data_IF_701053829952
#
_entry.id   IF_701053829952
#
_cell.length_a   1.000
_cell.length_b   1.000
_cell.length_c   1.000
_cell.angle_alpha   90.00
_cell.angle_beta   90.00
_cell.angle_gamma   90.00
#
_symmetry.space_group_name_H-M   'P 1'
#
loop_
_entity.id
_entity.type
_entity.pdbx_description
1 polymer ?
#
# COMPACT_ATOMS: atom_id res chain seq x y z
N UNK A 1 -13.26 -24.15 25.75
CA UNK A 1 -13.92 -22.89 24.36
C UNK A 1 -12.77 -21.88 24.70
N UNK A 2 -11.89 -21.41 23.78
CA UNK A 2 -10.72 -20.50 24.72
C UNK A 2 -11.19 -19.24 24.32
N UNK A 3 -10.60 -18.22 25.49
CA UNK A 3 -10.67 -16.48 25.61
C UNK A 3 -10.77 -16.39 24.41
N UNK A 4 -10.21 -16.38 23.20
CA UNK A 4 -10.36 -15.33 22.32
C UNK A 4 -11.48 -15.11 21.47
N UNK A 5 -12.27 -15.90 21.62
CA UNK A 5 -13.58 -16.03 20.79
C UNK A 5 -14.63 -15.00 21.71
N UNK A 6 -14.44 -14.16 22.78
CA UNK A 6 -14.97 -13.26 23.65
C UNK A 6 -14.76 -11.89 23.08
N UNK A 7 -13.39 -11.77 22.35
CA UNK A 7 -13.22 -10.31 22.21
C UNK A 7 -13.61 -9.99 20.79
N UNK A 8 -13.90 -11.18 19.73
CA UNK A 8 -14.82 -11.08 19.06
C UNK A 8 -15.79 -10.49 18.47
N UNK A 9 -16.85 -10.84 19.76
CA UNK A 9 -18.27 -10.55 20.00
C UNK A 9 -18.57 -9.21 20.35
N UNK A 10 -17.66 -8.60 21.11
CA UNK A 10 -18.17 -7.52 21.97
C UNK A 10 -17.93 -6.32 20.80
N UNK A 11 -17.82 -6.37 19.42
CA UNK A 11 -17.58 -4.98 18.69
C UNK A 11 -19.36 -4.79 18.15
N UNK A 12 -20.24 -5.69 18.26
CA UNK A 12 -21.31 -5.51 17.68
C UNK A 12 -22.75 -5.08 18.92
N UNK A 13 -22.42 -4.79 19.80
CA UNK A 13 -23.30 -3.30 20.54
C UNK A 13 -22.85 -2.07 20.63
N UNK A 14 -22.80 -1.36 20.04
CA UNK A 14 -22.28 0.11 20.13
C UNK A 14 -23.82 0.42 19.23
N UNK A 15 -24.92 0.81 19.76
CA UNK A 15 -26.43 1.16 19.94
C UNK A 15 -25.93 2.90 20.19
N UNK A 16 -25.99 3.97 19.90
CA UNK A 16 -25.79 5.28 20.08
C UNK A 16 -26.99 5.59 20.72
N UNK A 17 -26.92 5.37 21.83
CA UNK A 17 -27.21 6.14 22.82
C UNK A 17 -27.17 7.89 22.81
N UNK A 18 -28.28 8.46 22.55
CA UNK A 18 -28.37 10.09 22.28
C UNK A 18 -28.08 10.05 23.78
N UNK A 19 -27.32 10.71 24.39
CA UNK A 19 -27.66 11.42 25.97
C UNK A 19 -26.23 10.76 26.62
N UNK A 20 -25.00 11.00 26.67
CA UNK A 20 -24.54 10.36 27.37
C UNK A 20 -23.02 11.10 27.13
N UNK A 21 -21.75 11.76 27.44
CA UNK A 21 -20.75 12.20 27.55
C UNK A 21 -20.10 10.69 27.60
N UNK A 22 -19.93 9.64 26.90
CA UNK A 22 -18.80 8.45 27.14
C UNK A 22 -17.87 8.63 26.03
N UNK A 23 -16.60 8.95 27.21
CA UNK A 23 -15.24 9.08 26.50
C UNK A 23 -14.59 8.40 25.25
N UNK A 24 -14.79 9.17 24.26
CA UNK A 24 -14.09 8.98 22.85
C UNK A 24 -13.01 9.49 23.47
N UNK A 25 -11.46 9.11 23.60
CA UNK A 25 -10.16 9.40 24.08
C UNK A 25 -10.05 11.10 24.29
N UNK A 26 -8.85 11.30 25.13
CA UNK A 26 -8.85 12.85 25.14
C UNK A 26 -8.36 13.81 24.78
N UNK A 27 -8.11 13.56 23.40
CA UNK A 27 -7.97 14.86 22.01
C UNK A 27 -9.54 14.86 21.74
N UNK A 28 -10.97 14.60 21.13
CA UNK A 28 -11.81 14.30 20.63
C UNK A 28 -12.38 15.07 21.32
N UNK A 29 -12.28 15.99 23.00
CA UNK A 29 -13.84 16.85 23.39
C UNK A 29 -12.74 18.13 23.45
N UNK A 30 -11.58 18.77 22.43
CA UNK A 30 -11.24 20.17 22.35
C UNK A 30 -12.00 20.10 21.06
N UNK A 31 -12.54 19.04 19.81
CA UNK A 31 -12.61 19.56 18.79
C UNK A 31 -14.22 19.39 18.81
N UNK A 32 -15.18 18.61 19.73
CA UNK A 32 -16.34 19.00 19.61
C UNK A 32 -16.50 20.48 20.18
N UNK A 33 -16.15 20.83 20.80
CA UNK A 33 -16.56 22.08 21.50
C UNK A 33 -16.73 23.19 19.95
N UNK A 34 -15.81 22.91 18.82
CA UNK A 34 -15.74 24.01 17.66
C UNK A 34 -17.26 23.94 16.93
N UNK A 35 -17.86 22.55 17.25
CA UNK A 35 -18.97 22.59 16.30
C UNK A 35 -20.29 22.65 17.44
N UNK A 36 -20.01 23.25 18.45
CA UNK A 36 -20.91 23.10 19.21
C UNK A 36 -22.39 23.76 18.50
N UNK A 37 -22.17 24.92 17.86
CA UNK A 37 -23.17 25.97 17.49
C UNK A 37 -24.32 25.57 16.02
N UNK A 38 -23.43 24.17 15.67
CA UNK A 38 -23.43 23.64 14.30
C UNK A 38 -24.30 22.48 14.79
N UNK A 39 -23.56 21.74 15.68
CA UNK A 39 -24.54 20.84 16.17
C UNK A 39 -26.00 20.76 16.92
N UNK A 40 -26.05 21.98 17.14
CA UNK A 40 -27.63 21.84 17.81
C UNK A 40 -28.74 21.88 17.15
N UNK A 41 -28.46 21.54 15.75
CA UNK A 41 -29.77 20.60 15.26
C UNK A 41 -29.84 19.15 14.84
N UNK A 42 -30.81 17.99 14.69
CA UNK A 42 -30.36 16.90 14.67
C UNK A 42 -29.30 16.28 13.38
N UNK A 43 -29.31 17.29 12.33
CA UNK A 43 -28.78 16.68 11.11
C UNK A 43 -27.36 17.52 11.24
N UNK A 44 -27.29 18.54 12.26
CA UNK A 44 -26.04 19.15 12.39
C UNK A 44 -25.22 18.02 13.30
N UNK A 45 -25.38 17.18 14.92
CA UNK A 45 -25.13 16.55 15.02
C UNK A 45 -25.06 15.02 14.50
N UNK A 46 -25.56 14.81 13.37
CA UNK A 46 -25.39 13.71 12.41
C UNK A 46 -24.10 13.60 11.68
N UNK A 47 -23.92 15.09 11.62
CA UNK A 47 -23.03 15.53 10.46
C UNK A 47 -21.72 15.50 11.43
N UNK A 48 -21.85 16.38 12.48
CA UNK A 48 -20.70 16.08 13.60
C UNK A 48 -20.17 14.41 13.99
N UNK A 49 -21.47 13.62 14.11
CA UNK A 49 -20.62 12.60 14.47
C UNK A 49 -20.12 11.39 13.19
N UNK A 50 -20.36 11.78 11.88
CA UNK A 50 -19.91 11.92 10.51
C UNK A 50 -18.40 11.96 10.46
N UNK A 51 -18.38 13.53 11.06
CA UNK A 51 -17.00 13.82 10.76
C UNK A 51 -16.04 13.06 12.38
N UNK A 52 -15.96 13.29 13.30
CA UNK A 52 -15.26 12.29 14.35
C UNK A 52 -15.32 10.49 14.03
N UNK A 53 -16.28 10.00 13.41
CA UNK A 53 -15.88 8.92 13.12
C UNK A 53 -14.41 8.54 12.08
N UNK A 54 -14.68 9.71 11.21
CA UNK A 54 -13.81 9.48 10.17
C UNK A 54 -12.46 9.84 10.90
N UNK A 55 -12.33 11.03 11.24
CA UNK A 55 -11.17 11.04 12.05
C UNK A 55 -10.60 9.92 13.06
N UNK A 56 -11.53 9.55 13.54
CA UNK A 56 -11.48 8.31 14.32
C UNK A 56 -10.86 7.21 13.48
N UNK A 57 -11.27 6.93 12.48
CA UNK A 57 -10.55 6.26 11.41
C UNK A 57 -9.31 6.12 11.03
N UNK A 58 -9.18 7.88 10.51
CA UNK A 58 -7.85 8.04 10.01
C UNK A 58 -6.83 7.84 11.26
N UNK A 59 -6.99 8.17 11.92
CA UNK A 59 -6.13 8.22 13.28
C UNK A 59 -5.25 6.62 13.71
N UNK A 60 -6.90 6.01 13.81
CA UNK A 60 -6.50 4.36 13.75
C UNK A 60 -5.55 3.85 12.69
N UNK A 61 -5.87 3.69 10.99
CA UNK A 61 -5.23 3.56 9.91
C UNK A 61 -3.38 4.27 10.40
N UNK A 62 -3.26 5.79 10.72
CA UNK A 62 -2.23 5.55 10.89
C UNK A 62 -1.69 5.22 12.21
N UNK A 63 -2.00 5.16 13.01
CA UNK A 63 -1.43 3.89 14.06
C UNK A 63 -1.12 2.70 13.60
N UNK A 64 -2.01 1.94 12.91
CA UNK A 64 -1.72 0.64 12.09
C UNK A 64 -0.69 0.50 11.36
N UNK A 65 -0.45 1.92 10.38
CA UNK A 65 0.85 2.05 9.52
C UNK A 65 2.36 2.39 10.32
N UNK A 66 2.42 2.56 11.31
CA UNK A 66 3.52 2.88 11.85
C UNK A 66 3.67 1.63 13.08
N UNK A 67 2.67 0.86 13.10
CA UNK A 67 2.88 -0.59 13.88
C UNK A 67 3.52 -1.08 13.01
N UNK A 68 3.25 -1.04 11.48
CA UNK A 68 4.01 -2.40 10.68
C UNK A 68 5.17 -1.72 10.57
N UNK A 69 6.54 -3.03 10.16
CA UNK A 69 7.90 -2.88 9.43
C UNK A 69 7.97 -2.67 8.23
N UNK A 70 8.71 -2.31 7.88
CA UNK A 70 9.27 -2.03 6.62
C UNK A 70 9.15 -3.12 5.73
N UNK A 71 8.35 -2.92 4.68
CA UNK A 71 8.38 -3.96 3.49
C UNK A 71 9.62 -4.38 2.86
N UNK A 72 10.28 -5.75 3.16
CA UNK A 72 11.19 -6.41 3.21
C UNK A 72 11.22 -6.53 1.73
N UNK A 73 11.94 -6.61 0.76
CA UNK A 73 12.40 -7.53 -0.48
C UNK A 73 13.13 -8.59 -0.30
N UNK A 74 13.84 -9.80 -1.18
CA UNK A 74 14.53 -10.36 -1.28
C UNK A 74 16.06 -9.60 -0.99
N UNK A 75 17.69 -10.33 -1.29
CA UNK A 75 18.59 -9.99 -1.76
C UNK A 75 19.19 -10.04 -3.34
N UNK A 76 17.82 -10.60 -3.89
CA UNK A 76 18.54 -10.84 -5.35
C UNK A 76 19.03 -9.89 -6.48
N UNK A 77 18.75 -8.50 -5.59
CA UNK A 77 18.91 -7.05 -6.61
C UNK A 77 20.24 -6.86 -6.50
N UNK A 78 21.04 -7.18 -5.18
CA UNK A 78 21.99 -7.00 -4.90
C UNK A 78 23.35 -8.14 -5.07
N UNK A 79 22.58 -9.31 -4.92
CA UNK A 79 23.27 -10.97 -4.54
C UNK A 79 23.36 -11.26 -6.35
N UNK A 80 22.58 -10.83 -7.22
CA UNK A 80 22.34 -11.60 -8.47
C UNK A 80 22.79 -10.46 -9.68
N UNK A 81 23.86 -11.17 -10.60
CA UNK A 81 24.78 -10.25 -11.46
C UNK A 81 24.03 -10.24 -12.38
N UNK A 82 24.21 -8.68 -12.65
CA UNK A 82 23.37 -7.92 -13.90
C UNK A 82 21.94 -7.61 -13.40
N UNK A 83 21.22 -7.47 -12.57
CA UNK A 83 20.20 -7.18 -12.16
C UNK A 83 19.47 -8.48 -12.81
N UNK A 84 20.07 -9.99 -13.36
CA UNK A 84 18.64 -10.94 -14.01
C UNK A 84 17.90 -11.59 -13.42
N UNK A 85 17.63 -11.42 -11.95
CA UNK A 85 16.37 -11.51 -11.14
C UNK A 85 15.31 -10.73 -10.75
N UNK A 86 15.35 -8.92 -11.26
CA UNK A 86 14.90 -8.21 -11.23
C UNK A 86 14.12 -7.63 -12.10
N UNK A 87 13.08 -7.22 -12.19
CA UNK A 87 11.89 -6.64 -13.39
C UNK A 87 13.09 -5.49 -14.25
N UNK A 88 13.17 -6.14 -15.67
CA UNK A 88 14.00 -5.14 -16.48
C UNK A 88 12.90 -4.87 -17.79
N UNK A 89 11.41 -5.45 -17.70
CA UNK A 89 10.91 -5.59 -19.32
C UNK A 89 10.56 -4.33 -19.82
N UNK A 90 11.18 -3.82 -21.06
CA UNK A 90 10.90 -2.26 -21.71
C UNK A 90 11.94 -1.39 -21.64
N UNK A 91 13.43 -2.23 -20.80
CA UNK A 91 14.17 -1.67 -20.51
C UNK A 91 15.35 -1.81 -21.95
N UNK A 92 16.51 -0.77 -22.19
CA UNK A 92 17.35 -1.44 -23.04
C UNK A 92 18.41 -2.54 -22.36
N UNK A 93 18.45 -3.55 -23.45
CA UNK A 93 19.08 -4.90 -23.00
C UNK A 93 19.77 -5.29 -24.27
N UNK A 94 21.46 -6.03 -23.74
CA UNK A 94 22.37 -6.71 -24.75
C UNK A 94 21.66 -7.51 -25.88
N UNK A 95 22.58 -8.31 -26.60
CA UNK A 95 22.27 -9.02 -27.67
C UNK A 95 21.46 -10.31 -26.68
N UNK A 96 22.31 -10.83 -24.94
CA UNK A 96 21.82 -11.53 -24.88
C UNK A 96 21.03 -12.00 -23.58
N UNK A 97 20.36 -10.60 -23.41
CA UNK A 97 19.09 -10.43 -23.25
C UNK A 97 19.42 -10.14 -21.43
N UNK A 98 20.33 -9.32 -21.39
CA UNK A 98 20.46 -9.00 -19.68
C UNK A 98 20.46 -7.27 -20.10
N UNK A 99 19.92 -6.20 -18.66
CA UNK A 99 19.67 -4.86 -19.25
C UNK A 99 21.12 -4.07 -18.68
N UNK A 100 20.94 -2.84 -19.64
CA UNK A 100 21.76 -2.11 -19.60
C UNK A 100 22.34 -1.91 -18.29
N UNK A 101 23.20 -1.99 -16.95
CA UNK A 101 22.98 -1.19 -15.79
C UNK A 101 22.35 0.50 -15.65
N UNK A 102 22.57 1.01 -16.66
CA UNK A 102 22.41 2.55 -16.80
C UNK A 102 20.69 2.59 -17.09
N UNK A 103 20.49 2.09 -17.69
CA UNK A 103 18.91 2.14 -18.21
C UNK A 103 18.14 1.67 -16.82
N UNK A 104 18.91 0.44 -15.58
CA UNK A 104 17.97 0.27 -14.67
C UNK A 104 18.42 0.91 -13.66
N UNK A 105 19.58 1.25 -13.39
CA UNK A 105 19.76 2.43 -12.54
C UNK A 105 18.84 3.87 -12.62
N UNK A 106 18.67 4.14 -13.62
CA UNK A 106 17.77 5.46 -14.46
C UNK A 106 16.14 5.29 -13.84
N UNK A 107 15.31 4.00 -14.10
CA UNK A 107 14.57 3.21 -13.72
C UNK A 107 14.54 3.06 -11.83
N UNK A 108 15.73 2.87 -11.40
CA UNK A 108 15.60 2.89 -9.93
C UNK A 108 15.29 4.27 -9.33
N UNK A 109 16.05 5.46 -9.93
CA UNK A 109 16.17 6.93 -9.45
C UNK A 109 14.82 7.00 -9.59
N UNK A 110 14.30 6.39 -10.85
CA UNK A 110 12.34 7.74 -10.99
C UNK A 110 11.63 6.66 -9.67
N UNK A 111 11.88 5.39 -9.97
CA UNK A 111 10.95 4.85 -8.37
C UNK A 111 11.55 5.71 -7.29
N UNK A 112 12.47 5.84 -6.87
CA UNK A 112 13.26 6.51 -5.71
C UNK A 112 12.42 8.06 -6.06
N UNK A 113 12.12 8.31 -6.71
CA UNK A 113 11.62 10.50 -7.14
C UNK A 113 10.06 9.97 -7.31
N UNK A 114 9.25 9.10 -7.42
CA UNK A 114 7.63 9.31 -7.66
C UNK A 114 7.48 10.01 -8.38
N UNK A 115 7.92 10.85 -9.38
CA UNK A 115 7.37 11.63 -10.06
C UNK A 115 6.82 11.31 -11.52
N UNK A 116 5.86 11.49 -12.10
CA UNK A 116 5.32 11.47 -13.74
C UNK A 116 6.75 11.54 -14.80
N UNK A 117 7.43 12.87 -14.67
CA UNK A 117 8.19 13.67 -15.20
C UNK A 117 9.78 12.48 -15.00
N UNK A 118 10.27 11.85 -13.98
CA UNK A 118 11.21 10.89 -13.80
C UNK A 118 10.76 9.78 -14.53
N UNK A 119 9.54 8.99 -14.91
CA UNK A 119 8.91 8.28 -15.18
C UNK A 119 9.29 8.16 -16.75
N UNK A 120 8.34 9.15 -17.23
CA UNK A 120 9.13 9.83 -18.60
C UNK A 120 10.52 9.77 -19.40
N UNK A 121 11.15 9.93 -18.27
CA UNK A 121 12.74 10.37 -18.59
C UNK A 121 13.49 9.22 -18.60
N UNK A 122 13.04 8.26 -18.56
CA UNK A 122 13.65 6.96 -18.31
C UNK A 122 13.38 6.36 -20.17
N UNK A 123 14.87 5.81 -20.80
CA UNK A 123 15.61 5.39 -21.84
C UNK A 123 14.60 3.92 -22.23
N UNK A 124 13.55 3.83 -22.64
CA UNK A 124 13.29 2.33 -22.69
C UNK A 124 13.71 1.95 -24.23
N UNK A 125 13.93 0.56 -24.41
CA UNK A 125 14.24 0.00 -25.45
C UNK A 125 14.11 0.66 -26.76
N UNK A 126 15.06 0.58 -27.72
CA UNK A 126 15.19 1.44 -29.15
C UNK A 126 13.85 0.02 -30.41
N UNK A 127 12.65 0.07 -30.21
CA UNK A 127 11.70 -0.66 -30.35
C UNK A 127 10.73 -1.49 -29.29
N UNK A 128 10.54 -0.83 -27.82
CA UNK A 128 9.83 -1.32 -26.94
C UNK A 128 8.55 -0.63 -28.13
N UNK A 129 7.68 -2.28 -27.67
CA UNK A 129 6.09 -2.20 -28.46
C UNK A 129 5.53 -1.71 -27.33
N UNK A 130 5.50 -1.66 -26.20
CA UNK A 130 4.93 -1.60 -24.82
C UNK A 130 5.34 -0.73 -23.48
N UNK A 131 4.66 0.43 -22.98
CA UNK A 131 5.04 1.35 -21.90
C UNK A 131 5.30 0.41 -20.46
N UNK A 132 5.76 1.07 -19.75
CA UNK A 132 5.35 0.58 -18.08
C UNK A 132 4.39 0.61 -17.67
N UNK A 133 4.08 -0.31 -17.35
CA UNK A 133 2.40 -0.53 -16.88
C UNK A 133 1.92 0.50 -15.69
N UNK A 134 1.65 1.07 -15.64
CA UNK A 134 1.10 2.14 -14.78
C UNK A 134 1.66 2.36 -13.40
N UNK A 135 3.23 2.31 -13.66
CA UNK A 135 4.15 2.57 -12.79
C UNK A 135 3.96 3.99 -11.67
N UNK A 136 2.93 4.90 -11.48
CA UNK A 136 2.24 5.81 -10.52
C UNK A 136 1.39 5.29 -9.77
N UNK A 137 0.90 3.99 -9.70
CA UNK A 137 -0.01 3.79 -9.34
C UNK A 137 0.12 3.73 -7.87
N UNK A 138 1.61 3.39 -7.58
CA UNK A 138 1.85 2.86 -6.47
C UNK A 138 2.08 3.99 -5.36
N UNK A 139 1.60 5.69 -5.36
CA UNK A 139 2.31 6.55 -4.97
C UNK A 139 0.64 7.37 -4.60
N UNK A 140 -0.21 6.69 -5.38
CA UNK A 140 -1.83 7.25 -4.87
C UNK A 140 -2.01 6.69 -3.16
N UNK A 141 -2.99 7.95 -2.56
CA UNK A 141 -3.18 7.79 -1.43
C UNK A 141 -4.90 7.31 -1.41
N UNK A 142 -5.39 6.33 -0.48
CA UNK A 142 -6.32 6.02 -0.40
C UNK A 142 -7.43 6.94 0.54
N UNK A 143 -8.50 7.60 0.05
CA UNK A 143 -9.35 8.22 1.14
C UNK A 143 -9.54 7.40 2.49
N UNK A 144 -9.80 6.10 2.03
CA UNK A 144 -10.97 5.14 2.80
C UNK A 144 -10.21 3.81 3.04
N UNK A 145 -10.04 3.24 4.16
CA UNK A 145 -9.27 1.90 4.32
C UNK A 145 -7.82 2.31 4.22
N UNK A 146 -7.45 0.90 4.38
CA UNK A 146 -6.02 0.97 4.48
C UNK A 146 -5.03 1.20 3.46
N UNK A 147 -4.15 1.87 3.64
CA UNK A 147 -3.44 2.41 2.39
C UNK A 147 -2.36 1.49 1.89
N UNK A 148 -2.04 1.68 0.67
CA UNK A 148 -1.94 0.78 -0.32
C UNK A 148 -0.31 0.56 0.62
N UNK A 149 0.62 1.56 0.55
CA UNK A 149 1.80 1.42 1.30
C UNK A 149 2.25 0.66 2.89
N UNK A 150 0.69 1.05 3.59
CA UNK A 150 0.38 0.26 4.81
C UNK A 150 0.68 -1.16 4.64
N UNK A 151 0.00 -1.91 3.64
CA UNK A 151 0.07 -3.22 3.35
C UNK A 151 1.15 -4.28 3.22
N UNK A 152 1.33 -5.20 3.59
CA UNK A 152 2.86 -5.94 3.57
C UNK A 152 2.40 -7.31 2.92
N UNK A 153 3.68 -7.85 1.94
CA UNK A 153 3.73 -9.31 2.03
C UNK A 153 5.19 -10.01 2.01
N UNK A 154 5.01 -11.46 2.27
CA UNK A 154 6.45 -12.27 2.55
C UNK A 154 7.41 -11.90 1.00
N UNK A 155 8.76 -11.64 1.56
CA UNK A 155 9.64 -11.70 0.91
C UNK A 155 9.46 -12.82 -0.47
N UNK A 156 9.61 -12.54 -1.49
CA UNK A 156 9.82 -13.45 -3.10
C UNK A 156 10.68 -14.60 -2.59
N UNK A 157 10.71 -15.69 -2.94
CA UNK A 157 11.88 -16.85 -3.08
C UNK A 157 12.90 -16.08 -3.87
N UNK A 158 14.34 -16.63 -3.16
CA UNK A 158 15.39 -15.65 -3.73
C UNK A 158 15.55 -16.50 -5.17
N UNK A 159 16.25 -16.38 -6.12
CA UNK A 159 16.38 -17.35 -7.16
C UNK A 159 17.08 -18.17 -7.72
N UNK A 160 18.21 -18.07 -6.43
CA UNK A 160 19.16 -19.63 -6.29
C UNK A 160 18.84 -20.37 -5.10
N UNK A 161 17.50 -20.00 -4.32
CA UNK A 161 16.90 -20.63 -3.45
C UNK A 161 16.48 -22.54 -4.33
N UNK A 162 16.42 -23.08 -3.16
CA UNK A 162 16.30 -24.37 -3.51
C UNK A 162 15.18 -24.95 -3.07
N UNK A 163 13.91 -23.77 -3.20
CA UNK A 163 12.49 -23.85 -3.30
C UNK A 163 12.34 -24.13 -4.63
N UNK A 164 11.20 -25.34 -5.21
CA UNK A 164 10.41 -25.46 -6.21
C UNK A 164 9.68 -24.10 -6.78
N UNK A 165 9.93 -23.53 -7.70
CA UNK A 165 9.49 -22.47 -8.27
C UNK A 165 8.03 -22.69 -8.30
N UNK A 166 7.42 -22.11 -8.19
CA UNK A 166 5.74 -21.84 -8.55
C UNK A 166 5.80 -22.85 -9.45
N UNK A 167 5.16 -24.08 -9.51
CA UNK A 167 4.96 -24.49 -11.33
C UNK A 167 4.45 -24.18 -12.14
N UNK A 168 4.90 -23.36 -13.22
CA UNK A 168 4.85 -22.86 -14.61
C UNK A 168 4.10 -23.72 -15.72
N UNK A 169 3.44 -24.77 -15.24
CA UNK A 169 2.69 -25.09 -15.96
C UNK A 169 1.71 -23.80 -16.57
N UNK A 170 2.15 -23.67 -17.57
CA UNK A 170 0.78 -22.83 -18.36
C UNK A 170 -0.12 -23.87 -19.46
N UNK A 171 -1.02 -23.97 -18.81
CA UNK A 171 -1.85 -24.69 -19.59
C UNK A 171 -1.82 -24.19 -20.90
N UNK A 172 -0.94 -24.14 -21.81
CA UNK A 172 -1.67 -24.05 -23.26
C UNK A 172 -2.36 -24.83 -23.75
N UNK A 173 -3.98 -24.78 -23.65
CA UNK A 173 -4.36 -25.31 -24.32
C UNK A 173 -4.13 -25.57 -25.91
N UNK A 174 -4.34 -26.81 -25.91
CA UNK A 174 -4.30 -27.50 -27.21
C UNK A 174 -5.35 -26.72 -28.10
N UNK A 175 -5.57 -26.08 -28.70
CA UNK A 175 -6.95 -25.79 -29.58
C UNK A 175 -6.67 -26.99 -30.48
#
# INVERSE_FOLDING_TARGET
MREVDQVRRGMLKAGVAVGGIGAVGAGSSARASEFAGVASTAAGQRALDVYLMREAAARNHLLEAFSQPPQLGNTDEASVLNYAASYTKGLQHNSIGEVDPVAYRTYLAAVRTGTMAAFEAIPLASGAQVKLANPMAAYCMELHGTDSAATRIRPAPEFLSRRPPPRWSKSIGRR
#
